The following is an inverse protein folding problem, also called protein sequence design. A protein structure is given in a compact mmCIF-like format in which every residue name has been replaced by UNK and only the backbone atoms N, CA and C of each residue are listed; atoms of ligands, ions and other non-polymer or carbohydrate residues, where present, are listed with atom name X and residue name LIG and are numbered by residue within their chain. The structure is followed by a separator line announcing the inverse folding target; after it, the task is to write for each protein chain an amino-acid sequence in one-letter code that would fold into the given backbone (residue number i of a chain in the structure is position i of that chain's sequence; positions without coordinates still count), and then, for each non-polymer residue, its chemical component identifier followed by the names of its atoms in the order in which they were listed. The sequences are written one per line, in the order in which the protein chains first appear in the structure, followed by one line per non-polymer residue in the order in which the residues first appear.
data_IF_782205254358
#
_entry.id   IF_782205254358
#
_cell.length_a   1.000
_cell.length_b   1.000
_cell.length_c   1.000
_cell.angle_alpha   90.00
_cell.angle_beta   90.00
_cell.angle_gamma   90.00
#
_symmetry.space_group_name_H-M   'P 1'
#
loop_
_entity.id
_entity.type
_entity.pdbx_description
1 polymer ?
#
# COMPACT_ATOMS: atom_id res chain seq x y z
N UNK A 1 3.57 -15.64 -3.82
CA UNK A 1 4.53 -14.31 -3.70
C UNK A 1 6.07 -14.78 -3.05
N UNK A 2 7.18 -14.38 -3.84
CA UNK A 2 8.06 -14.51 -2.72
C UNK A 2 8.14 -13.69 -1.36
N UNK A 3 8.66 -14.04 -0.48
CA UNK A 3 8.61 -13.21 0.87
C UNK A 3 10.14 -12.15 0.70
N UNK A 4 8.94 -11.20 0.65
CA UNK A 4 9.66 -9.68 0.54
C UNK A 4 10.21 -9.00 2.10
N UNK A 5 10.00 -9.84 3.02
CA UNK A 5 10.15 -9.29 4.31
C UNK A 5 11.37 -8.54 4.49
N UNK A 6 12.37 -9.26 3.80
CA UNK A 6 13.77 -8.98 3.96
C UNK A 6 14.90 -8.08 2.81
N UNK A 7 13.50 -7.62 1.90
CA UNK A 7 14.26 -7.25 0.64
C UNK A 7 13.75 -6.04 0.47
N UNK A 8 14.84 -4.79 -0.56
CA UNK A 8 14.21 -3.87 -0.86
C UNK A 8 14.22 -3.57 -2.36
N UNK A 9 13.16 -2.95 -2.97
CA UNK A 9 13.00 -2.85 -4.56
C UNK A 9 12.35 -1.73 -4.93
N UNK A 10 13.84 -1.01 -6.60
CA UNK A 10 12.96 -0.02 -7.08
C UNK A 10 12.28 -0.66 -8.51
N UNK A 11 11.40 -0.27 -9.00
CA UNK A 11 10.43 -0.44 -9.98
C UNK A 11 10.08 0.90 -10.40
N UNK A 12 9.99 0.33 -11.92
CA UNK A 12 9.44 1.61 -13.00
C UNK A 12 8.61 1.38 -13.82
N UNK A 13 7.20 1.53 -13.85
CA UNK A 13 6.33 1.59 -14.93
C UNK A 13 5.82 -0.16 -14.55
N UNK A 14 6.09 -0.80 -13.27
CA UNK A 14 5.54 -2.22 -12.69
C UNK A 14 6.73 -3.13 -12.88
N UNK A 15 7.47 -2.67 -13.79
CA UNK A 15 8.82 -3.41 -14.14
C UNK A 15 9.98 -3.46 -12.46
N UNK A 16 10.66 -4.52 -11.94
CA UNK A 16 11.41 -4.41 -10.96
C UNK A 16 12.82 -4.02 -11.89
N UNK A 17 13.34 -3.05 -11.27
CA UNK A 17 14.57 -2.94 -11.92
C UNK A 17 15.99 -3.87 -11.34
N UNK A 18 16.03 -3.88 -10.07
CA UNK A 18 16.78 -4.55 -9.30
C UNK A 18 16.24 -4.65 -7.85
N UNK A 19 17.11 -5.70 -7.37
CA UNK A 19 16.40 -6.23 -5.67
C UNK A 19 17.79 -6.55 -5.01
N UNK A 20 17.80 -5.52 -3.74
CA UNK A 20 18.41 -6.10 -2.80
C UNK A 20 18.28 -6.62 -1.47
N UNK A 21 18.90 -8.12 -1.16
CA UNK A 21 18.47 -8.80 -0.43
C UNK A 21 20.07 -9.05 0.97
N UNK A 22 19.28 -9.64 1.91
CA UNK A 22 20.62 -10.68 2.61
C UNK A 22 21.53 -11.12 2.35
N UNK A 23 22.45 -11.83 2.34
CA UNK A 23 23.31 -12.83 2.18
C UNK A 23 22.60 -13.92 2.46
N UNK A 24 21.75 -13.98 3.22
CA UNK A 24 21.27 -15.81 4.19
C UNK A 24 19.85 -15.85 2.92
N UNK A 25 19.56 -15.05 2.45
CA UNK A 25 18.38 -15.21 0.95
C UNK A 25 19.12 -16.38 0.07
N UNK A 26 20.14 -16.14 -0.31
CA UNK A 26 20.98 -16.53 -1.50
C UNK A 26 20.70 -18.05 -1.41
N UNK A 27 19.26 -18.51 -1.75
CA UNK A 27 19.21 -19.98 -2.36
C UNK A 27 19.88 -20.93 -3.40
N UNK A 28 20.77 -20.19 -4.25
CA UNK A 28 21.42 -20.59 -5.51
C UNK A 28 22.61 -21.27 -5.37
N UNK A 29 23.03 -22.23 -6.81
CA UNK A 29 24.49 -22.61 -6.41
C UNK A 29 25.50 -21.34 -6.18
N UNK A 30 26.17 -21.60 -5.30
CA UNK A 30 27.15 -20.21 -5.00
C UNK A 30 28.47 -20.43 -6.36
N UNK A 31 27.97 -21.24 -7.46
CA UNK A 31 28.82 -20.80 -8.63
C UNK A 31 28.20 -19.89 -9.30
N UNK A 32 26.97 -19.66 -9.35
CA UNK A 32 26.26 -18.28 -9.68
C UNK A 32 26.03 -17.19 -9.14
N UNK A 33 27.26 -16.66 -8.08
CA UNK A 33 27.11 -15.93 -7.24
C UNK A 33 28.33 -14.97 -7.45
N UNK A 34 28.09 -13.85 -8.18
CA UNK A 34 29.58 -13.23 -8.62
C UNK A 34 29.83 -11.95 -7.73
N UNK A 35 31.11 -12.42 -7.40
CA UNK A 35 31.81 -11.96 -6.78
C UNK A 35 32.78 -10.57 -7.00
N UNK A 36 32.05 -9.73 -7.45
CA UNK A 36 33.16 -7.98 -7.91
C UNK A 36 32.88 -6.98 -6.86
N UNK A 37 34.15 -6.71 -7.01
CA UNK A 37 34.41 -5.28 -6.04
C UNK A 37 33.67 -5.40 -4.92
N UNK A 38 33.81 -6.72 -4.18
CA UNK A 38 33.53 -7.03 -2.75
C UNK A 38 31.98 -6.77 -2.55
N UNK A 39 31.40 -7.11 -3.41
CA UNK A 39 29.51 -7.29 -3.49
C UNK A 39 29.25 -8.26 -3.90
N UNK A 40 28.51 -9.34 -3.33
CA UNK A 40 27.94 -10.75 -3.66
C UNK A 40 26.72 -10.28 -4.93
N UNK A 41 26.85 -11.10 -6.10
CA UNK A 41 25.60 -10.16 -6.42
C UNK A 41 25.01 -11.77 -7.57
N UNK A 42 23.34 -12.07 -7.70
CA UNK A 42 22.71 -12.72 -8.71
C UNK A 42 22.13 -11.87 -9.33
N UNK A 43 21.72 -12.82 -10.53
CA UNK A 43 20.53 -12.15 -11.65
C UNK A 43 19.91 -13.42 -11.58
N UNK A 44 18.31 -12.58 -11.28
CA UNK A 44 17.09 -13.63 -11.08
C UNK A 44 16.57 -13.53 -12.74
N UNK A 45 16.12 -14.20 -13.20
CA UNK A 45 15.52 -13.68 -14.45
C UNK A 45 14.66 -12.33 -14.52
N UNK A 46 15.15 -11.65 -15.17
CA UNK A 46 14.60 -10.26 -15.27
C UNK A 46 15.26 -8.91 -14.55
N UNK A 47 15.68 -8.81 -13.82
CA UNK A 47 16.65 -7.80 -12.82
C UNK A 47 17.84 -9.15 -11.72
N UNK A 48 18.84 -7.94 -11.88
CA UNK A 48 20.09 -8.34 -10.99
C UNK A 48 19.26 -8.37 -9.20
N UNK A 49 20.45 -9.07 -8.06
CA UNK A 49 20.32 -9.03 -6.87
C UNK A 49 21.24 -8.87 -6.40
N UNK A 50 21.68 -7.61 -5.34
CA UNK A 50 22.52 -7.62 -4.78
C UNK A 50 21.98 -7.98 -2.99
N UNK A 51 23.77 -8.83 -2.91
CA UNK A 51 23.54 -9.45 -1.29
C UNK A 51 24.40 -8.55 -0.74
N UNK A 52 24.14 -8.18 0.48
CA UNK A 52 24.62 -7.25 1.63
C UNK A 52 24.42 -8.09 3.11
N UNK A 53 25.90 -8.47 3.94
CA UNK A 53 25.65 -8.84 5.47
C UNK A 53 25.11 -7.64 5.99
N UNK A 54 25.31 -5.97 5.87
CA UNK A 54 24.28 -5.21 6.32
C UNK A 54 23.47 -4.90 5.21
N UNK A 55 22.19 -5.28 5.22
CA UNK A 55 20.98 -5.04 4.69
C UNK A 55 20.61 -3.76 4.59
N UNK A 56 20.56 -2.56 5.87
CA UNK A 56 20.28 -1.41 5.98
C UNK A 56 21.51 -0.50 5.25
N UNK A 57 22.49 -0.69 5.53
CA UNK A 57 23.73 -0.05 4.68
C UNK A 57 23.74 -0.26 3.06
N UNK A 58 23.27 -1.40 2.67
CA UNK A 58 23.40 -2.25 0.86
C UNK A 58 21.73 -1.32 0.43
N UNK A 59 20.82 -1.83 1.21
CA UNK A 59 19.94 -1.01 0.55
C UNK A 59 19.71 0.82 0.47
N UNK A 60 20.43 1.33 1.56
CA UNK A 60 20.82 2.55 1.28
C UNK A 60 21.97 3.24 0.32
N UNK A 61 22.98 2.24 -0.01
CA UNK A 61 24.07 2.33 -1.11
C UNK A 61 23.73 2.09 -2.46
N UNK A 62 22.77 1.20 -2.40
CA UNK A 62 21.62 1.18 -3.78
C UNK A 62 20.84 1.80 -4.11
N UNK A 63 19.85 2.48 -3.08
CA UNK A 63 19.30 3.52 -3.77
C UNK A 63 19.64 4.90 -4.24
N UNK A 64 21.06 4.85 -3.17
CA UNK A 64 21.62 6.84 -3.70
C UNK A 64 22.21 6.35 -5.32
N UNK A 65 22.76 5.02 -5.62
CA UNK A 65 23.53 4.41 -6.60
C UNK A 65 22.21 4.78 -7.64
N UNK A 66 21.13 4.15 -7.71
CA UNK A 66 20.02 4.34 -8.82
C UNK A 66 19.64 5.75 -8.74
N UNK A 67 19.19 6.46 -7.82
CA UNK A 67 18.89 7.91 -7.88
C UNK A 67 19.80 8.42 -8.44
N UNK A 68 20.84 8.31 -7.72
CA UNK A 68 22.18 9.33 -8.68
C UNK A 68 21.83 9.02 -10.34
N UNK A 69 22.33 7.55 -10.61
CA UNK A 69 22.33 6.91 -12.20
C UNK A 69 21.23 7.49 -12.94
N UNK A 70 19.80 7.91 -12.47
CA UNK A 70 18.67 8.17 -13.32
C UNK A 70 18.54 9.46 -13.29
N UNK A 71 19.07 10.33 -12.01
CA UNK A 71 18.50 11.78 -11.51
C UNK A 71 17.64 11.83 -11.78
N UNK A 72 16.77 11.07 -10.54
CA UNK A 72 15.55 11.02 -10.21
C UNK A 72 15.24 10.53 -8.48
N UNK A 73 14.30 11.27 -7.83
CA UNK A 73 14.04 10.73 -6.73
C UNK A 73 13.19 9.80 -6.37
N UNK A 74 13.52 8.72 -5.44
CA UNK A 74 11.74 7.64 -5.33
C UNK A 74 10.69 7.90 -5.52
N UNK A 75 9.78 7.34 -5.97
CA UNK A 75 8.48 7.49 -6.25
C UNK A 75 7.99 6.93 -5.30
N UNK A 76 7.93 5.55 -5.08
CA UNK A 76 7.18 4.54 -4.09
C UNK A 76 8.16 3.90 -3.25
N UNK A 77 8.17 3.67 -1.99
CA UNK A 77 8.06 2.76 -1.16
C UNK A 77 7.65 1.96 -0.24
N UNK A 78 7.78 0.59 -0.88
CA UNK A 78 7.06 -0.58 -0.03
C UNK A 78 8.01 -0.66 1.25
N UNK A 79 7.21 -1.13 2.53
CA UNK A 79 7.80 -1.25 3.56
C UNK A 79 7.09 -2.24 4.54
N UNK A 80 7.19 -2.64 5.53
CA UNK A 80 6.76 -3.65 6.63
C UNK A 80 7.07 -3.18 7.66
N UNK A 81 7.06 -3.90 8.99
CA UNK A 81 7.12 -3.24 10.59
C UNK A 81 9.07 -3.61 10.70
N UNK A 82 9.80 -4.48 9.97
CA UNK A 82 11.09 -4.24 10.16
C UNK A 82 11.84 -3.28 9.87
N UNK A 83 10.55 -2.93 8.36
CA UNK A 83 12.14 -1.94 7.14
C UNK A 83 11.38 -0.25 7.37
N UNK A 84 10.68 -0.08 8.68
CA UNK A 84 10.17 1.14 9.17
C UNK A 84 10.99 2.44 9.28
N UNK A 85 12.19 1.95 9.35
CA UNK A 85 13.56 2.68 9.22
C UNK A 85 13.59 3.30 7.69
N UNK A 86 13.07 3.16 6.87
CA UNK A 86 13.44 3.22 5.42
C UNK A 86 12.46 4.44 5.60
N UNK A 87 11.37 4.76 6.14
CA UNK A 87 10.58 6.12 6.02
C UNK A 87 11.16 7.05 6.08
N UNK A 88 11.57 7.10 7.36
CA UNK A 88 12.63 7.94 7.63
C UNK A 88 13.40 8.57 6.97
N UNK A 89 14.19 7.42 6.44
CA UNK A 89 15.43 8.11 5.77
C UNK A 89 14.79 8.30 4.60
N UNK A 90 13.86 8.05 3.87
CA UNK A 90 13.87 8.63 2.83
C UNK A 90 13.41 9.63 2.61
N UNK A 91 12.32 10.13 3.64
CA UNK A 91 12.09 11.67 3.94
C UNK A 91 12.96 12.39 4.08
N UNK A 92 14.06 12.18 4.64
CA UNK A 92 15.10 12.98 5.40
C UNK A 92 16.05 13.16 3.90
N UNK A 93 15.94 12.49 3.57
CA UNK A 93 17.32 12.16 2.20
C UNK A 93 16.72 12.50 0.75
N UNK A 94 15.63 12.94 -0.05
CA UNK A 94 14.95 13.91 -0.90
C UNK A 94 14.49 15.11 -0.36
N UNK A 95 14.80 15.92 -1.46
CA UNK A 95 14.00 16.91 -1.36
C UNK A 95 11.99 16.56 -1.71
N UNK A 96 12.13 16.09 -2.34
CA UNK A 96 10.45 15.46 -3.30
C UNK A 96 10.08 15.06 -2.04
N UNK A 97 8.68 14.97 -1.37
CA UNK A 97 8.52 13.83 -0.44
C UNK A 97 7.93 13.30 -1.48
N UNK A 98 7.76 11.78 -0.77
CA UNK A 98 7.29 10.29 -1.10
C UNK A 98 6.17 10.26 -2.10
N UNK A 99 6.09 10.17 -3.36
CA UNK A 99 4.63 10.34 -3.77
C UNK A 99 3.38 8.88 -3.24
N UNK A 100 4.45 7.62 -2.96
CA UNK A 100 3.63 6.44 -2.79
C UNK A 100 4.61 5.46 -1.80
N UNK A 101 3.60 5.02 -0.82
CA UNK A 101 4.05 4.51 0.28
C UNK A 101 3.06 2.88 0.00
N UNK A 102 3.68 1.67 0.03
CA UNK A 102 2.60 0.35 -0.06
C UNK A 102 3.77 0.00 1.58
N UNK A 103 2.73 -0.44 2.41
CA UNK A 103 2.64 -1.05 3.82
C UNK A 103 2.54 -2.45 3.96
N UNK A 104 3.23 -3.10 3.55
CA UNK A 104 3.47 -4.93 3.26
C UNK A 104 2.85 -5.42 4.67
N UNK A 105 2.27 -6.49 4.74
CA UNK A 105 2.27 -7.81 5.55
C UNK A 105 3.63 -8.39 5.91
N UNK A 106 4.03 -8.75 7.07
CA UNK A 106 5.33 -9.58 7.24
C UNK A 106 4.66 -11.17 7.36
N UNK A 107 5.36 -11.95 6.57
CA UNK A 107 5.08 -13.36 5.99
C UNK A 107 5.17 -14.52 7.01
N UNK A 108 4.46 -15.63 7.35
CA UNK A 108 4.95 -16.12 8.67
C UNK A 108 5.06 -15.53 10.31
N UNK A 109 4.37 -14.80 10.55
CA UNK A 109 4.06 -13.91 11.69
C UNK A 109 3.35 -15.02 12.99
N UNK A 110 3.33 -15.11 13.99
CA UNK A 110 2.81 -15.70 14.98
C UNK A 110 1.71 -14.77 15.38
N UNK A 111 2.02 -13.48 15.44
CA UNK A 111 0.95 -12.70 15.37
C UNK A 111 0.42 -11.68 14.08
N UNK A 112 -0.58 -12.31 14.09
CA UNK A 112 -1.13 -11.63 12.75
C UNK A 112 -1.93 -10.08 12.80
N UNK A 113 -1.90 -9.11 13.80
CA UNK A 113 -1.75 -8.08 14.30
C UNK A 113 -0.69 -7.52 14.94
N UNK A 114 0.37 -8.33 14.34
CA UNK A 114 1.75 -7.39 15.09
C UNK A 114 1.96 -6.29 14.37
N UNK A 115 1.23 -5.28 13.05
CA UNK A 115 1.62 -4.46 12.22
C UNK A 115 0.82 -3.15 12.77
N UNK A 116 -0.01 -3.29 13.42
CA UNK A 116 -1.08 -2.13 14.02
C UNK A 116 0.09 -0.43 14.61
N UNK A 117 1.30 -0.79 14.77
CA UNK A 117 2.19 0.20 15.14
C UNK A 117 2.65 0.88 14.01
N UNK A 118 3.12 -0.11 13.01
CA UNK A 118 3.63 0.12 11.99
C UNK A 118 2.54 0.97 10.89
N UNK A 119 1.16 0.44 10.94
CA UNK A 119 0.11 1.81 10.53
C UNK A 119 0.36 3.04 11.15
N UNK A 120 0.10 3.22 12.83
CA UNK A 120 -0.19 3.87 13.08
C UNK A 120 1.94 5.15 12.59
N UNK A 121 2.76 4.17 12.39
CA UNK A 121 4.12 4.95 12.02
C UNK A 121 3.80 5.59 11.06
N UNK A 122 3.16 4.81 9.76
CA UNK A 122 3.22 5.26 8.57
C UNK A 122 2.31 6.69 8.56
N UNK A 123 1.35 6.73 9.02
CA UNK A 123 0.13 7.70 8.81
C UNK A 123 0.94 8.64 9.66
N UNK A 124 1.40 8.72 10.25
CA UNK A 124 2.63 10.28 10.45
C UNK A 124 3.18 11.30 9.51
N UNK A 125 3.19 10.21 8.56
CA UNK A 125 3.38 11.11 6.76
C UNK A 125 2.27 11.09 6.32
N UNK A 126 0.94 10.69 5.94
CA UNK A 126 0.12 10.47 5.99
C UNK A 126 -0.52 11.78 4.78
N UNK A 127 0.18 13.02 5.40
CA UNK A 127 0.04 14.71 4.94
C UNK A 127 0.74 14.86 3.67
N UNK A 128 2.27 13.46 3.48
CA UNK A 128 2.94 14.11 2.54
C UNK A 128 3.10 12.78 1.82
N UNK A 129 1.79 11.67 1.65
CA UNK A 129 2.01 10.51 1.01
C UNK A 129 0.51 10.84 -0.17
N UNK A 130 0.85 10.46 -1.25
CA UNK A 130 -0.06 10.58 -2.51
C UNK A 130 -1.16 9.70 -2.36
N UNK A 131 -0.16 8.56 -2.72
CA UNK A 131 -0.96 7.00 -2.75
C UNK A 131 -0.66 5.95 -1.67
N UNK A 132 -1.40 5.79 -0.78
CA UNK A 132 -1.41 4.89 0.18
C UNK A 132 -1.91 3.66 -0.19
N UNK A 133 -1.46 2.83 0.15
CA UNK A 133 -1.87 1.14 0.08
C UNK A 133 -0.90 0.23 1.43
N UNK A 134 -2.33 -0.43 1.94
CA UNK A 134 -2.55 -0.90 3.17
C UNK A 134 -2.49 -2.19 3.14
N UNK A 135 -1.51 -3.22 3.34
CA UNK A 135 -2.01 -5.00 3.50
C UNK A 135 -1.71 -5.50 4.20
N UNK A 136 -1.96 -4.61 5.62
CA UNK A 136 -1.38 -5.19 6.86
C UNK A 136 -3.17 -5.68 7.63
N UNK A 137 -3.47 -6.63 8.20
CA UNK A 137 -3.97 -7.32 9.03
C UNK A 137 -3.99 -5.96 10.46
N UNK A 138 -5.35 -5.81 10.67
CA UNK A 138 -5.29 -4.97 11.85
C UNK A 138 -6.32 -5.80 12.57
N UNK A 139 -6.30 -5.28 13.88
CA UNK A 139 -7.26 -5.92 14.88
C UNK A 139 -8.53 -5.55 14.96
N UNK A 140 -9.49 -6.15 15.02
CA UNK A 140 -11.01 -6.19 14.43
C UNK A 140 -11.31 -4.68 15.31
N UNK A 141 -10.90 -4.79 16.66
CA UNK A 141 -11.04 -3.38 17.37
C UNK A 141 -10.45 -2.12 16.95
N UNK A 142 -9.79 -2.32 16.15
CA UNK A 142 -8.55 -1.11 15.72
C UNK A 142 -9.18 0.33 15.53
N UNK A 143 -8.72 1.69 15.89
CA UNK A 143 -9.60 2.69 15.81
C UNK A 143 -9.13 3.43 15.13
N UNK A 144 -9.47 4.17 13.86
CA UNK A 144 -8.82 5.23 12.49
C UNK A 144 -8.90 6.52 13.59
N UNK A 145 -7.78 7.16 13.57
CA UNK A 145 -7.12 8.32 13.94
C UNK A 145 -8.18 9.62 12.94
N UNK A 146 -8.36 10.12 13.80
CA UNK A 146 -9.64 11.48 12.91
C UNK A 146 -8.56 12.28 12.36
N UNK A 147 -9.46 12.76 10.99
CA UNK A 147 -8.79 13.43 9.33
C UNK A 147 -7.30 12.31 8.65
N UNK A 148 -7.50 11.17 8.53
CA UNK A 148 -6.79 10.64 7.60
C UNK A 148 -7.06 10.70 5.81
N UNK A 149 -5.47 11.67 5.70
CA UNK A 149 -5.76 12.49 4.42
C UNK A 149 -5.04 13.97 4.97
N UNK A 150 -5.07 14.35 3.35
CA UNK A 150 -5.40 13.85 2.25
C UNK A 150 -4.81 12.97 1.52
N UNK A 151 -5.18 11.99 0.87
CA UNK A 151 -4.79 11.06 -0.10
C UNK A 151 -5.42 11.39 -1.25
N UNK A 152 -4.87 11.27 -2.92
CA UNK A 152 -4.64 11.18 -4.16
C UNK A 152 -5.43 9.72 -4.23
N UNK A 153 -4.81 8.89 -3.77
CA UNK A 153 -5.45 7.22 -3.87
C UNK A 153 -5.15 6.25 -2.57
N UNK A 154 -6.51 6.07 -1.64
CA UNK A 154 -6.19 5.24 -0.38
C UNK A 154 -6.85 3.83 -0.60
N UNK A 155 -5.51 2.65 -0.61
CA UNK A 155 -6.31 1.24 -0.38
C UNK A 155 -5.72 0.51 0.57
N UNK A 156 -6.90 -0.36 1.37
CA UNK A 156 -6.50 -0.98 2.32
C UNK A 156 -7.63 -1.89 1.83
N UNK A 157 -6.68 -3.18 2.13
CA UNK A 157 -7.02 -4.46 1.87
C UNK A 157 -7.57 -5.13 2.47
N UNK A 158 -6.97 -5.33 3.59
CA UNK A 158 -7.42 -5.73 4.81
C UNK A 158 -8.56 -5.14 5.69
N UNK A 159 -9.41 -4.34 5.22
CA UNK A 159 -11.00 -3.52 5.67
C UNK A 159 -11.96 -3.93 6.38
N UNK A 160 -11.68 -4.95 7.20
CA UNK A 160 -12.93 -5.77 7.91
C UNK A 160 -13.27 -5.05 9.16
N UNK A 161 -12.26 -4.33 9.73
CA UNK A 161 -12.53 -3.59 10.31
C UNK A 161 -12.66 -2.11 10.08
N UNK A 162 -12.99 -1.63 9.67
CA UNK A 162 -13.74 -0.19 8.69
C UNK A 162 -14.92 -0.35 9.18
N UNK A 163 -15.37 1.37 10.06
CA UNK A 163 -16.75 0.97 10.17
C UNK A 163 -17.15 2.31 9.13
N UNK A 164 -18.38 2.58 8.94
CA UNK A 164 -19.16 3.51 8.10
C UNK A 164 -18.71 5.43 8.53
N UNK A 165 -18.37 5.10 10.14
CA UNK A 165 -17.64 6.88 10.91
C UNK A 165 -16.29 6.63 10.52
N UNK A 166 -15.67 5.64 9.94
CA UNK A 166 -14.16 5.60 9.61
C UNK A 166 -14.27 6.45 7.91
N UNK A 167 -15.04 5.84 7.39
CA UNK A 167 -15.19 5.89 5.91
C UNK A 167 -15.53 7.69 5.72
N UNK A 168 -16.22 8.39 6.55
CA UNK A 168 -16.55 9.65 6.67
C UNK A 168 -15.36 10.42 7.31
N UNK A 169 -14.64 9.80 8.10
CA UNK A 169 -13.26 10.74 8.51
C UNK A 169 -12.03 10.24 7.59
N UNK A 170 -11.77 9.40 6.77
CA UNK A 170 -11.13 9.71 5.18
C UNK A 170 -11.34 10.57 4.34
N UNK A 171 -9.81 11.56 4.15
CA UNK A 171 -9.99 12.45 3.28
C UNK A 171 -9.05 11.73 1.84
N UNK A 172 -10.04 10.93 0.65
CA UNK A 172 -9.22 10.67 -0.17
C UNK A 172 -10.15 11.05 -1.53
N UNK A 173 -9.09 11.13 -2.75
CA UNK A 173 -10.16 11.16 -3.94
C UNK A 173 -10.71 9.94 -4.40
N UNK A 174 -9.67 9.05 -4.12
CA UNK A 174 -10.20 7.36 -4.76
C UNK A 174 -9.99 6.84 -3.27
N UNK A 175 -10.68 5.92 -2.87
CA UNK A 175 -10.86 5.15 -1.86
C UNK A 175 -11.30 3.26 -1.96
N UNK A 176 -10.54 2.80 -1.81
CA UNK A 176 -10.67 0.97 -2.09
C UNK A 176 -10.54 0.49 -0.95
N UNK A 177 -11.80 -0.07 -0.20
CA UNK A 177 -11.65 -1.34 0.75
C UNK A 177 -11.82 -2.35 0.14
N UNK A 178 -11.38 -3.30 0.62
CA UNK A 178 -10.94 -4.40 0.22
C UNK A 178 -11.71 -5.40 1.41
N UNK A 179 -12.10 -6.76 1.49
CA UNK A 179 -12.62 -7.50 2.39
C UNK A 179 -13.20 -7.10 3.82
N UNK A 180 -14.07 -5.89 3.60
CA UNK A 180 -14.94 -4.96 4.12
C UNK A 180 -16.28 -5.71 4.88
N UNK A 181 -16.50 -5.56 6.05
CA UNK A 181 -17.38 -6.52 6.48
C UNK A 181 -18.74 -5.23 6.37
N UNK A 182 -18.72 -4.01 5.80
CA UNK A 182 -19.54 -3.08 5.96
C UNK A 182 -20.78 -4.05 5.21
N UNK A 183 -22.35 -3.13 5.50
CA UNK A 183 -23.08 -3.93 5.04
C UNK A 183 -24.38 -2.96 4.19
N UNK A 184 -24.97 -3.28 3.71
CA UNK A 184 -25.96 -1.75 2.71
C UNK A 184 -26.66 -0.41 4.23
N UNK A 185 -27.23 -0.99 5.20
CA UNK A 185 -26.92 0.43 6.13
C UNK A 185 -26.25 1.01 6.09
N UNK A 186 -24.72 0.73 5.90
CA UNK A 186 -23.85 1.75 6.02
C UNK A 186 -23.66 2.70 5.30
N UNK A 187 -23.53 1.94 4.20
CA UNK A 187 -23.65 2.39 2.45
C UNK A 187 -24.43 3.57 2.37
N UNK A 188 -26.21 2.97 2.85
CA UNK A 188 -26.99 4.21 2.60
C UNK A 188 -26.22 5.78 3.34
N UNK A 189 -25.96 5.37 4.83
CA UNK A 189 -25.64 6.42 5.79
C UNK A 189 -24.59 6.97 4.94
N UNK A 190 -23.27 6.32 4.39
CA UNK A 190 -22.31 7.01 3.82
C UNK A 190 -22.54 7.98 2.53
N UNK A 191 -23.91 6.79 1.86
CA UNK A 191 -24.18 8.03 0.82
C UNK A 191 -24.81 9.36 0.72
N UNK A 192 -25.80 9.05 2.01
CA UNK A 192 -26.09 10.17 2.40
C UNK A 192 -25.34 11.05 2.35
N UNK A 193 -24.59 11.16 3.66
CA UNK A 193 -23.30 12.18 3.98
C UNK A 193 -22.81 12.43 2.79
N UNK A 194 -22.32 11.61 1.82
CA UNK A 194 -21.56 12.42 0.51
C UNK A 194 -22.81 13.38 -0.36
N UNK A 195 -23.86 13.02 -0.57
CA UNK A 195 -24.90 13.59 -1.12
C UNK A 195 -25.16 14.89 -0.19
N UNK A 196 -25.01 14.94 0.74
CA UNK A 196 -24.88 15.91 1.66
C UNK A 196 -23.74 17.27 1.67
N UNK A 197 -22.63 16.22 0.68
CA UNK A 197 -21.26 17.17 0.85
C UNK A 197 -20.32 16.93 2.00
N UNK A 198 -20.73 15.85 2.70
CA UNK A 198 -19.37 15.11 3.01
C UNK A 198 -18.69 14.52 2.56
N UNK A 199 -17.19 14.10 2.60
CA UNK A 199 -15.95 13.29 1.81
C UNK A 199 -16.51 14.72 0.55
N UNK A 200 -15.94 15.53 0.52
CA UNK A 200 -16.11 16.42 -0.66
C UNK A 200 -14.49 16.36 -1.45
N UNK A 201 -13.97 15.60 -1.43
CA UNK A 201 -12.62 15.31 -2.22
C UNK A 201 -12.99 13.38 -3.18
N UNK A 202 -13.79 13.02 -2.45
CA UNK A 202 -14.39 11.70 -2.99
C UNK A 202 -15.05 11.55 -4.12
N UNK A 203 -14.33 11.09 -5.46
CA UNK A 203 -14.60 10.75 -6.57
C UNK A 203 -14.75 9.31 -6.97
N UNK A 204 -14.13 8.37 -6.11
CA UNK A 204 -14.59 7.10 -6.52
C UNK A 204 -14.79 5.93 -4.97
N UNK A 205 -15.08 5.57 -4.58
CA UNK A 205 -15.46 4.45 -3.75
C UNK A 205 -15.37 3.14 -4.06
N UNK A 206 -15.00 2.23 -3.99
CA UNK A 206 -14.76 0.95 -4.23
C UNK A 206 -15.07 -0.15 -2.84
N UNK A 207 -15.69 -0.78 -2.99
CA UNK A 207 -15.25 -2.09 -1.60
C UNK A 207 -16.00 -2.87 -2.29
N UNK A 208 -15.12 -3.96 -1.60
CA UNK A 208 -15.29 -5.47 -1.47
C UNK A 208 -15.44 -6.25 0.15
N UNK A 209 -16.24 -7.17 -0.05
CA UNK A 209 -16.46 -7.51 0.85
C UNK A 209 -15.95 -9.39 1.10
N UNK A 210 -15.70 -9.43 2.50
CA UNK A 210 -14.91 -10.30 3.05
C UNK A 210 -16.07 -11.58 2.25
N UNK A 211 -17.09 -11.49 2.98
CA UNK A 211 -18.18 -12.95 2.28
C UNK A 211 -19.02 -11.98 1.04
N UNK A 212 -20.01 -13.30 0.19
CA UNK A 212 -20.80 -12.68 -0.67
C UNK A 212 -21.98 -12.14 0.03
N UNK A 213 -22.12 -10.98 -0.44
CA UNK A 213 -23.40 -10.04 -0.22
C UNK A 213 -25.12 -11.23 -1.02
N UNK A 214 -25.82 -11.30 0.03
CA UNK A 214 -26.85 -12.67 -0.50
C UNK A 214 -28.25 -11.44 -0.89
N UNK A 215 -27.97 -10.22 -0.59
CA UNK A 215 -29.47 -9.47 -0.54
C UNK A 215 -28.49 -8.09 -0.63
N UNK A 216 -28.65 -7.44 -1.83
CA UNK A 216 -28.84 -5.93 -2.12
C UNK A 216 -30.33 -5.12 -2.17
N UNK A 217 -31.08 -5.96 -1.99
CA UNK A 217 -32.65 -5.07 -2.65
C UNK A 217 -33.40 -4.34 -1.52
N UNK A 218 -32.80 -3.62 -1.18
CA UNK A 218 -32.68 -2.27 -0.78
C UNK A 218 -32.04 -1.07 -1.46
N UNK A 219 -30.86 -1.26 -1.42
CA UNK A 219 -29.69 -0.16 -2.06
C UNK A 219 -30.14 0.67 -3.29
N UNK A 220 -31.32 0.01 -4.07
CA UNK A 220 -31.43 1.22 -4.96
C UNK A 220 -32.58 2.34 -4.79
N UNK A 221 -33.09 2.14 -3.53
CA UNK A 221 -34.54 2.91 -2.79
C UNK A 221 -33.45 4.25 -2.71
N UNK A 222 -32.46 4.05 -1.96
CA UNK A 222 -31.51 4.96 -1.56
C UNK A 222 -30.84 5.82 -2.70
N UNK A 223 -30.58 5.23 -3.63
CA UNK A 223 -29.41 5.72 -5.02
C UNK A 223 -30.04 6.90 -5.48
N UNK A 224 -31.44 6.70 -5.54
CA UNK A 224 -32.56 7.72 -6.32
C UNK A 224 -31.97 8.09 -7.75
N UNK A 225 -31.98 6.83 -7.91
CA UNK A 225 -31.14 6.60 -9.46
C UNK A 225 -32.56 7.27 -10.51
N UNK A 226 -32.05 8.35 -11.30
CA UNK A 226 -32.01 8.71 -12.57
C UNK A 226 -31.70 7.70 -13.47
N UNK A 227 -32.61 7.54 -14.08
CA UNK A 227 -32.80 6.67 -15.66
C UNK A 227 -32.37 7.72 -16.35
N UNK A 228 -31.14 7.72 -16.76
CA UNK A 228 -30.61 8.64 -18.13
C UNK A 228 -30.46 8.38 -18.96
N UNK A 229 -30.67 8.83 -20.34
CA UNK A 229 -30.76 8.49 -21.42
C UNK A 229 -29.04 7.82 -22.16
N UNK A 230 -27.72 7.60 -21.40
CA UNK A 230 -26.66 7.14 -21.01
C UNK A 230 -26.65 5.91 -21.47
N UNK A 231 -26.53 5.65 -22.33
CA UNK A 231 -26.32 3.56 -23.06
C UNK A 231 -24.68 3.44 -22.26
N UNK A 232 -24.77 3.43 -20.88
CA UNK A 232 -23.37 2.55 -20.16
C UNK A 232 -23.04 1.30 -20.67
N UNK A 233 -21.64 1.26 -21.55
CA UNK A 233 -21.17 0.10 -22.11
C UNK A 233 -20.15 -0.59 -21.09
N UNK A 234 -20.49 -1.38 -19.75
CA UNK A 234 -19.81 -1.70 -18.66
C UNK A 234 -18.42 -3.03 -19.84
N UNK A 235 -17.90 -2.57 -20.02
CA UNK A 235 -16.61 -3.45 -20.67
C UNK A 235 -15.55 -3.69 -19.42
N UNK A 236 -15.64 -5.52 -18.81
CA UNK A 236 -15.27 -6.25 -18.01
C UNK A 236 -13.56 -6.10 -18.76
N UNK A 237 -12.52 -5.56 -17.80
CA UNK A 237 -11.59 -5.56 -17.61
C UNK A 237 -10.68 -7.00 -16.96
#
# INVERSE_FOLDING_TARGET
MRNFGDSFEVASNGEFLILAEHESEFNGPKDELIEENGYKRAFYPGFPILYFEDQQLGAKMFVDYVTDLFSTDLFCLSVNRKSLWAVDWVFNRQENPLSSVNLLEVENEEDPYADGKAFDYVLRHANTIEFLNIYVKLSENFKLADNLGPFQDLTIFEGYWITCNDLMKIDAAILDVQRSRLYIPDFSIFLRHWQSGGSPRLEKLDVSFETEIRDLGSFDEDLGIVETDEVRVYRYR
#
